data_IF_698014672748
#
_entry.id   IF_698014672748
#
_cell.length_a   1.000
_cell.length_b   1.000
_cell.length_c   1.000
_cell.angle_alpha   90.00
_cell.angle_beta   90.00
_cell.angle_gamma   90.00
#
_symmetry.space_group_name_H-M   'P 1'
#
loop_
_entity.id
_entity.type
_entity.pdbx_description
1 polymer ?
#
# COMPACT_ATOMS: atom_id res chain seq x y z
N UNK A 1 -19.45 15.92 -38.02
CA UNK A 1 -18.65 15.11 -38.29
C UNK A 1 -17.28 15.60 -38.12
N UNK A 2 -16.37 16.54 -37.52
CA UNK A 2 -15.05 16.76 -37.52
C UNK A 2 -13.72 15.65 -37.38
N UNK A 3 -12.72 15.43 -38.15
CA UNK A 3 -11.93 14.62 -37.61
C UNK A 3 -11.50 14.86 -36.16
N UNK A 4 -10.72 13.43 -35.96
CA UNK A 4 -10.29 13.91 -34.23
C UNK A 4 -8.49 14.14 -34.57
N UNK A 5 -8.11 15.47 -33.91
CA UNK A 5 -6.75 15.87 -34.34
C UNK A 5 -5.89 14.82 -33.51
N UNK A 6 -5.35 13.62 -33.72
CA UNK A 6 -4.18 13.53 -32.60
C UNK A 6 -3.28 14.42 -32.05
N UNK A 7 -2.68 14.68 -30.79
CA UNK A 7 -2.24 15.89 -30.30
C UNK A 7 -0.20 14.85 -30.04
N UNK A 8 -0.06 15.48 -30.39
CA UNK A 8 1.49 15.07 -30.61
C UNK A 8 2.70 15.33 -29.34
N UNK A 9 3.57 14.42 -29.49
CA UNK A 9 4.04 14.43 -28.05
C UNK A 9 4.61 16.25 -27.94
N UNK A 10 4.97 17.14 -28.35
CA UNK A 10 4.87 18.37 -27.81
C UNK A 10 4.24 19.19 -27.61
N UNK A 11 2.31 19.06 -27.66
CA UNK A 11 1.92 19.86 -26.83
C UNK A 11 1.41 19.42 -25.12
N UNK A 12 2.08 18.70 -24.88
CA UNK A 12 2.12 18.19 -23.48
C UNK A 12 3.35 19.11 -22.93
N UNK A 13 4.74 19.88 -23.84
CA UNK A 13 5.07 20.82 -22.97
C UNK A 13 4.97 22.26 -23.25
N UNK A 14 4.04 22.72 -23.51
CA UNK A 14 3.36 24.19 -24.10
C UNK A 14 2.35 23.90 -22.83
N UNK A 15 1.61 23.58 -22.36
CA UNK A 15 0.43 23.17 -21.66
C UNK A 15 1.17 23.28 -19.90
N UNK A 16 2.37 23.04 -19.62
CA UNK A 16 2.99 23.19 -18.40
C UNK A 16 3.58 24.37 -18.29
N UNK A 17 3.74 25.09 -19.89
CA UNK A 17 4.45 26.60 -19.66
C UNK A 17 3.31 27.54 -19.57
N UNK A 18 1.75 27.33 -19.66
CA UNK A 18 1.13 28.09 -19.29
C UNK A 18 0.40 28.65 -18.15
N UNK A 19 0.41 27.50 -17.58
CA UNK A 19 -0.16 27.35 -15.87
C UNK A 19 1.09 27.94 -15.34
N UNK A 20 2.06 27.82 -15.54
CA UNK A 20 3.53 28.56 -14.99
C UNK A 20 3.41 30.27 -14.92
N UNK A 21 2.93 30.88 -16.17
CA UNK A 21 2.48 32.33 -16.26
C UNK A 21 1.41 33.19 -15.61
N UNK A 22 0.87 32.04 -15.17
CA UNK A 22 -0.76 32.46 -14.82
C UNK A 22 -0.75 32.32 -13.47
N UNK A 23 -0.05 32.85 -12.29
CA UNK A 23 -0.45 32.90 -11.19
C UNK A 23 0.63 33.70 -10.24
N UNK A 24 0.89 34.73 -9.67
CA UNK A 24 1.80 35.25 -9.22
C UNK A 24 1.65 34.56 -7.70
N UNK A 25 0.98 33.65 -7.46
CA UNK A 25 1.25 33.29 -6.45
C UNK A 25 0.89 31.27 -6.65
N UNK A 26 2.64 30.97 -6.86
CA UNK A 26 2.92 29.91 -6.85
C UNK A 26 3.62 29.63 -5.18
N UNK A 27 2.65 29.49 -4.78
CA UNK A 27 2.63 29.27 -2.87
C UNK A 27 3.57 27.44 -3.55
N UNK A 28 4.72 27.82 -3.00
CA UNK A 28 5.32 26.61 -3.07
C UNK A 28 4.28 25.71 -1.25
N UNK A 29 4.17 24.11 -1.62
CA UNK A 29 3.99 24.24 -0.85
C UNK A 29 4.64 23.16 0.37
N UNK A 30 5.05 24.60 1.14
CA UNK A 30 6.04 24.31 2.06
C UNK A 30 4.69 23.90 3.31
N UNK A 31 5.09 22.54 3.77
CA UNK A 31 4.16 22.15 4.92
C UNK A 31 4.95 23.11 5.97
N UNK A 32 4.51 24.27 5.91
CA UNK A 32 4.27 25.19 7.33
C UNK A 32 3.69 24.42 8.58
N UNK A 33 3.91 23.34 9.33
CA UNK A 33 3.10 22.40 10.15
C UNK A 33 4.45 22.53 11.47
N UNK A 34 5.05 23.46 11.92
CA UNK A 34 5.27 23.67 13.42
C UNK A 34 3.62 23.50 14.07
N UNK A 35 3.38 22.49 14.08
CA UNK A 35 1.89 22.22 14.90
C UNK A 35 2.42 22.14 16.85
N UNK A 36 2.86 23.05 17.23
CA UNK A 36 2.97 22.69 18.42
C UNK A 36 1.51 22.62 19.03
N UNK A 37 1.76 21.38 19.19
CA UNK A 37 0.81 20.15 20.28
C UNK A 37 1.12 19.71 21.80
N UNK A 38 0.62 20.22 22.68
CA UNK A 38 0.25 20.05 23.88
C UNK A 38 0.04 18.72 23.73
N UNK A 39 0.46 17.84 23.19
CA UNK A 39 -0.53 16.53 22.95
C UNK A 39 0.99 16.03 24.59
N UNK A 40 0.73 14.99 25.33
CA UNK A 40 1.59 13.38 25.84
C UNK A 40 1.96 12.98 24.60
N UNK A 41 3.21 13.10 24.58
CA UNK A 41 4.86 12.44 23.69
C UNK A 41 3.96 11.14 23.83
N UNK A 42 4.19 9.82 22.58
CA UNK A 42 3.74 8.74 22.53
C UNK A 42 4.06 7.88 23.57
N UNK A 43 3.55 7.19 24.48
CA UNK A 43 3.62 6.00 25.08
C UNK A 43 4.65 4.61 24.29
N UNK A 44 5.55 4.78 24.12
CA UNK A 44 6.51 3.53 23.41
C UNK A 44 6.80 3.00 24.43
N UNK A 45 7.25 1.18 24.04
CA UNK A 45 7.42 0.28 25.62
C UNK A 45 7.98 -0.80 24.41
N UNK A 46 8.88 -1.05 24.53
CA UNK A 46 10.05 -2.16 24.17
C UNK A 46 10.41 -3.54 25.11
N UNK A 47 10.17 -4.88 24.66
CA UNK A 47 10.45 -6.00 25.28
C UNK A 47 11.01 -6.64 24.80
N UNK A 48 11.82 -7.38 25.28
CA UNK A 48 12.03 -8.77 24.75
C UNK A 48 11.25 -10.43 24.91
N UNK A 49 11.03 -10.66 23.53
CA UNK A 49 10.22 -11.75 23.84
C UNK A 49 10.42 -13.08 24.50
N UNK A 50 12.19 -13.27 24.89
CA UNK A 50 12.54 -14.33 25.55
C UNK A 50 12.15 -14.65 26.52
N UNK A 51 11.59 -13.83 27.40
CA UNK A 51 11.23 -13.66 28.86
C UNK A 51 9.98 -12.64 29.14
N UNK A 52 9.25 -11.93 28.42
CA UNK A 52 8.58 -11.03 28.58
C UNK A 52 9.33 -9.43 29.20
N UNK A 53 10.64 -9.70 29.55
CA UNK A 53 11.46 -8.07 30.14
C UNK A 53 11.32 -7.28 29.46
N UNK A 54 10.75 -6.01 30.03
CA UNK A 54 10.87 -4.79 29.77
C UNK A 54 12.18 -4.08 29.43
N UNK A 55 12.78 -3.83 28.13
CA UNK A 55 14.08 -3.01 27.78
C UNK A 55 14.08 -1.76 28.06
N UNK A 56 13.27 -1.17 28.07
CA UNK A 56 13.13 0.58 27.78
C UNK A 56 11.77 1.04 27.66
N UNK A 57 11.16 2.75 27.88
CA UNK A 57 10.31 2.89 27.42
C UNK A 57 10.65 4.31 27.16
N UNK A 58 9.85 4.79 26.54
CA UNK A 58 10.19 6.00 25.62
C UNK A 58 11.28 7.12 25.86
N UNK A 59 11.70 7.99 26.14
CA UNK A 59 12.97 8.91 25.98
C UNK A 59 14.23 7.93 26.51
N UNK A 60 13.84 6.54 27.38
CA UNK A 60 14.74 5.93 27.97
C UNK A 60 15.07 4.82 27.22
N UNK A 61 14.68 4.62 25.93
CA UNK A 61 14.64 3.66 24.57
C UNK A 61 16.15 4.42 24.34
N UNK A 62 16.00 5.81 23.64
CA UNK A 62 17.26 6.41 23.05
C UNK A 62 18.03 6.38 23.33
N UNK A 63 18.61 6.49 24.59
CA UNK A 63 20.09 6.04 25.60
C UNK A 63 20.17 4.08 25.94
N UNK A 64 18.83 3.41 25.37
CA UNK A 64 19.18 1.91 25.68
C UNK A 64 20.51 1.31 25.06
N UNK A 65 20.88 0.80 26.22
CA UNK A 65 22.26 -0.17 25.91
C UNK A 65 22.35 -1.02 24.87
N UNK A 66 20.81 -1.50 24.80
CA UNK A 66 20.57 -2.45 23.68
C UNK A 66 20.33 -1.63 22.43
N UNK A 67 20.92 -2.32 21.29
CA UNK A 67 21.42 -1.45 20.41
C UNK A 67 19.96 -1.43 19.59
N UNK A 68 19.58 -2.96 19.46
CA UNK A 68 18.03 -2.78 18.57
C UNK A 68 17.12 -2.29 19.33
N UNK A 69 16.74 -2.14 20.69
CA UNK A 69 15.65 -1.44 21.11
C UNK A 69 15.61 0.22 20.48
N UNK A 70 17.47 0.49 20.84
CA UNK A 70 17.41 2.27 20.46
C UNK A 70 17.21 2.21 19.22
N UNK A 71 17.53 1.51 18.35
CA UNK A 71 17.17 1.48 16.98
C UNK A 71 15.95 1.09 16.36
N UNK A 72 14.92 0.34 16.73
CA UNK A 72 13.77 0.26 16.95
C UNK A 72 12.81 1.64 17.21
N UNK A 73 13.06 1.99 18.88
CA UNK A 73 12.54 3.29 18.93
C UNK A 73 12.56 4.60 17.86
N UNK A 74 13.58 4.98 17.49
CA UNK A 74 13.86 5.69 16.62
C UNK A 74 13.06 5.84 15.80
N UNK A 75 13.09 4.84 14.57
CA UNK A 75 12.22 4.49 13.56
C UNK A 75 10.94 4.66 13.86
N UNK A 76 10.22 3.78 15.17
CA UNK A 76 8.91 3.95 15.45
C UNK A 76 8.68 5.29 15.70
N UNK A 77 9.79 6.46 16.18
CA UNK A 77 9.74 8.12 15.94
C UNK A 77 9.03 8.57 14.95
N UNK A 78 10.24 8.14 13.83
CA UNK A 78 10.14 8.68 12.61
C UNK A 78 8.73 8.48 12.35
N UNK A 79 8.61 7.00 12.34
CA UNK A 79 7.49 6.47 11.37
C UNK A 79 6.12 6.89 12.03
N UNK A 80 6.20 7.15 13.30
CA UNK A 80 4.92 8.52 13.57
C UNK A 80 4.82 9.20 12.89
N UNK A 81 6.27 10.19 13.47
CA UNK A 81 6.04 11.49 12.56
C UNK A 81 5.94 11.39 10.62
N UNK A 82 5.83 10.76 10.33
CA UNK A 82 5.66 10.26 9.18
C UNK A 82 4.54 10.48 8.41
N UNK A 83 3.40 9.80 9.33
CA UNK A 83 1.71 9.18 9.25
C UNK A 83 1.25 10.85 9.65
N UNK A 84 1.98 11.39 10.40
CA UNK A 84 1.20 12.59 11.56
C UNK A 84 1.57 13.90 10.23
N UNK A 85 2.92 14.46 9.76
CA UNK A 85 3.01 15.02 8.88
C UNK A 85 2.28 14.72 7.75
N UNK A 86 2.72 13.86 6.87
CA UNK A 86 2.10 13.60 5.32
C UNK A 86 0.98 13.38 5.60
N UNK A 87 0.39 12.45 6.59
CA UNK A 87 -1.35 11.87 6.43
C UNK A 87 -2.25 12.67 7.41
N UNK A 88 -1.75 13.56 8.19
CA UNK A 88 -2.35 13.61 9.20
C UNK A 88 -2.94 12.99 10.46
N UNK A 89 -2.33 11.59 10.29
CA UNK A 89 -3.13 10.63 11.11
C UNK A 89 -2.30 10.41 12.47
N UNK A 90 -2.33 10.66 13.85
CA UNK A 90 -1.92 10.48 15.17
C UNK A 90 -1.77 8.93 15.57
N UNK A 91 -0.74 8.28 15.86
CA UNK A 91 -0.71 7.41 16.09
C UNK A 91 -1.24 6.32 15.15
N UNK A 92 -1.47 5.05 15.67
CA UNK A 92 -2.12 4.06 15.13
C UNK A 92 -3.96 4.41 14.77
N UNK A 93 -4.26 5.56 15.34
CA UNK A 93 -5.81 5.55 16.00
C UNK A 93 -6.26 6.82 15.69
N UNK A 94 -5.60 7.74 15.51
CA UNK A 94 -5.87 9.41 15.51
C UNK A 94 -5.59 9.87 16.87
N UNK A 95 -5.66 8.98 17.77
CA UNK A 95 -5.72 9.46 19.54
C UNK A 95 -4.02 9.28 19.78
N UNK A 96 -2.81 8.97 18.70
CA UNK A 96 -1.92 9.03 19.38
C UNK A 96 -0.89 7.75 20.26
N UNK A 97 -1.75 6.67 19.72
CA UNK A 97 -1.27 5.74 20.43
C UNK A 97 -0.17 4.77 19.44
N UNK A 98 0.50 4.41 20.20
CA UNK A 98 1.44 3.21 20.19
C UNK A 98 1.58 2.40 20.97
N UNK A 99 1.61 1.22 20.44
CA UNK A 99 1.45 -0.29 21.18
C UNK A 99 2.76 -0.52 21.35
N UNK A 100 2.89 -1.74 22.15
CA UNK A 100 4.04 -2.31 22.46
C UNK A 100 5.32 -2.85 21.67
N UNK A 101 5.96 -2.60 21.89
CA UNK A 101 6.82 -3.50 20.99
C UNK A 101 7.46 -4.69 21.72
N UNK A 102 8.02 -5.62 20.56
CA UNK A 102 8.69 -6.92 21.06
C UNK A 102 9.56 -7.08 19.98
N UNK A 103 11.05 -7.74 20.73
CA UNK A 103 12.35 -7.93 20.18
C UNK A 103 12.53 -9.15 20.38
N UNK A 104 13.79 -9.63 19.83
CA UNK A 104 14.33 -11.18 19.89
C UNK A 104 13.67 -12.29 19.43
N UNK A 105 12.63 -12.27 18.58
CA UNK A 105 12.13 -13.02 18.18
C UNK A 105 12.73 -13.80 17.08
N UNK A 106 13.11 -15.21 17.42
CA UNK A 106 14.13 -16.26 16.65
C UNK A 106 13.79 -16.59 15.81
N UNK A 107 12.57 -16.35 15.33
CA UNK A 107 11.49 -16.21 13.61
C UNK A 107 12.21 -15.73 13.18
N UNK A 108 12.62 -15.26 11.37
CA UNK A 108 13.05 -14.57 10.86
C UNK A 108 11.53 -13.87 10.84
N UNK A 109 10.76 -13.09 11.44
CA UNK A 109 9.30 -12.43 10.80
C UNK A 109 9.54 -11.14 11.82
N UNK A 110 8.50 -10.44 11.38
CA UNK A 110 7.94 -9.38 12.00
C UNK A 110 6.39 -9.46 11.82
N UNK A 111 5.85 -9.02 12.83
CA UNK A 111 4.55 -9.66 12.75
C UNK A 111 3.63 -8.24 13.90
N UNK A 112 2.09 -8.07 13.19
CA UNK A 112 1.35 -7.17 14.27
C UNK A 112 0.32 -8.60 14.82
N UNK A 113 -0.34 -8.37 15.83
CA UNK A 113 -0.28 -9.48 16.69
C UNK A 113 -1.68 -8.99 17.61
N UNK A 114 -2.99 -9.67 18.07
CA UNK A 114 -3.47 -9.01 18.81
C UNK A 114 -4.35 -10.38 19.86
N UNK A 115 -4.48 -10.36 21.27
CA UNK A 115 -4.57 -11.01 22.21
C UNK A 115 -6.22 -11.51 21.86
N UNK A 116 -6.66 -12.30 21.26
CA UNK A 116 -7.78 -13.04 21.30
C UNK A 116 -8.81 -13.75 22.51
N UNK A 117 -8.11 -13.18 23.75
CA UNK A 117 -8.16 -14.03 25.06
C UNK A 117 -8.80 -12.79 25.60
N UNK A 118 -9.22 -11.59 26.03
CA UNK A 118 -9.87 -10.77 26.65
C UNK A 118 -11.02 -9.39 25.86
N UNK A 119 -11.80 -9.02 26.84
CA UNK A 119 -12.75 -8.32 26.53
C UNK A 119 -12.22 -6.87 26.31
N UNK A 120 -10.53 -6.51 26.43
CA UNK A 120 -9.82 -5.36 26.47
C UNK A 120 -8.89 -6.28 25.36
N UNK A 121 -8.97 -6.08 23.95
CA UNK A 121 -8.00 -6.70 23.15
C UNK A 121 -6.90 -5.94 23.00
N UNK A 122 -5.82 -6.32 23.87
CA UNK A 122 -4.71 -5.99 23.43
C UNK A 122 -3.48 -6.73 22.11
N UNK A 123 -3.20 -5.33 21.47
CA UNK A 123 -2.40 -5.80 20.19
C UNK A 123 -0.55 -5.23 20.69
N UNK A 124 0.10 -5.99 19.69
CA UNK A 124 1.40 -5.51 19.82
C UNK A 124 2.54 -5.66 18.20
N UNK A 125 3.55 -5.21 18.44
CA UNK A 125 4.47 -5.99 17.75
C UNK A 125 5.46 -6.84 17.88
N UNK A 126 6.06 -7.51 17.10
CA UNK A 126 7.28 -7.94 17.04
C UNK A 126 7.99 -8.92 16.29
N UNK A 127 8.98 -8.31 16.55
CA UNK A 127 10.06 -8.28 15.58
C UNK A 127 11.28 -9.19 15.88
N UNK A 128 12.06 -10.20 14.81
CA UNK A 128 13.20 -10.64 14.77
C UNK A 128 14.18 -9.38 14.75
N UNK A 129 15.14 -9.62 15.11
CA UNK A 129 15.77 -8.37 15.23
C UNK A 129 16.81 -7.57 13.98
N UNK A 130 16.81 -8.00 13.18
CA UNK A 130 17.14 -7.59 11.58
C UNK A 130 16.19 -7.06 10.95
N UNK A 131 14.57 -7.79 11.64
CA UNK A 131 13.29 -6.93 10.77
C UNK A 131 13.39 -5.69 11.78
N UNK A 132 13.64 -5.74 13.16
CA UNK A 132 13.66 -4.47 13.84
C UNK A 132 13.93 -3.21 13.30
N UNK A 133 15.37 -3.53 12.46
CA UNK A 133 16.38 -2.43 12.03
C UNK A 133 16.11 -2.29 10.74
N UNK A 134 15.53 -2.81 10.39
CA UNK A 134 15.11 -2.23 8.76
C UNK A 134 13.76 -1.26 8.69
N UNK A 135 14.10 -0.12 8.45
CA UNK A 135 13.21 1.32 8.77
C UNK A 135 11.84 1.11 8.24
N UNK A 136 11.82 0.18 6.94
CA UNK A 136 10.67 0.13 5.62
C UNK A 136 9.73 -1.17 6.31
N UNK A 137 10.44 -1.89 7.19
CA UNK A 137 9.75 -3.36 7.20
C UNK A 137 9.04 -3.17 9.20
N UNK A 138 9.58 -2.04 9.27
CA UNK A 138 8.95 -1.38 10.75
C UNK A 138 7.69 -0.66 10.57
N UNK A 139 8.17 0.19 8.95
CA UNK A 139 6.75 1.18 8.64
C UNK A 139 5.65 -0.08 8.31
N UNK A 140 6.13 -0.95 7.59
CA UNK A 140 5.10 -1.80 7.05
C UNK A 140 4.67 -2.55 7.83
N UNK A 141 4.49 -3.12 9.12
CA UNK A 141 4.59 -3.57 10.15
C UNK A 141 3.46 -2.71 10.82
N UNK A 142 4.07 -1.08 11.07
CA UNK A 142 3.19 0.11 11.72
C UNK A 142 1.73 0.02 11.04
N UNK A 143 1.56 -0.24 9.83
CA UNK A 143 0.50 0.09 8.77
C UNK A 143 -0.33 -1.07 8.81
N UNK A 144 0.06 -2.77 9.56
CA UNK A 144 -0.73 -3.45 9.88
C UNK A 144 -1.71 -3.08 11.01
N UNK A 145 -1.53 -2.12 11.73
CA UNK A 145 -1.97 -1.69 13.16
C UNK A 145 -2.87 -0.54 12.54
N UNK A 146 -2.63 0.61 11.52
CA UNK A 146 -3.53 1.24 11.09
C UNK A 146 -4.66 0.81 10.62
N UNK A 147 -4.42 -0.33 9.55
CA UNK A 147 -6.02 -1.34 9.12
C UNK A 147 -6.32 -1.86 10.20
N UNK A 148 -5.98 -2.31 11.33
CA UNK A 148 -6.43 -3.49 12.37
C UNK A 148 -8.13 -3.19 12.11
N UNK A 149 -8.73 -4.94 12.15
CA UNK A 149 -9.88 -5.04 11.64
C UNK A 149 -10.74 -4.45 10.42
N UNK A 150 -9.89 -3.89 9.54
CA UNK A 150 -10.21 -3.47 8.24
C UNK A 150 -10.67 -3.88 7.22
N UNK A 151 -9.42 -4.94 7.05
CA UNK A 151 -9.29 -5.82 5.88
C UNK A 151 -9.32 -7.60 6.64
N UNK A 152 -10.04 -8.44 5.87
CA UNK A 152 -10.02 -9.73 6.33
C UNK A 152 -8.13 -10.45 5.73
N UNK A 153 -7.56 -10.89 7.05
CA UNK A 153 -6.15 -11.02 6.18
C UNK A 153 -6.37 -12.83 5.37
N UNK A 154 -6.62 -12.70 4.34
CA UNK A 154 -7.28 -13.92 3.44
C UNK A 154 -7.57 -13.40 2.17
N UNK A 155 -7.18 -14.09 1.09
CA UNK A 155 -7.46 -13.96 -0.94
C UNK A 155 -7.11 -12.61 -0.77
N UNK A 156 -8.02 -11.41 -1.58
CA UNK A 156 -7.53 -10.50 -2.26
C UNK A 156 -7.49 -9.34 -1.20
N UNK A 157 -8.66 -9.59 0.20
CA UNK A 157 -8.64 -8.01 1.37
C UNK A 157 -7.59 -8.43 1.72
N UNK A 158 -6.51 -9.62 1.77
CA UNK A 158 -5.41 -9.80 3.08
C UNK A 158 -4.59 -9.62 1.84
N UNK A 159 -4.09 -9.53 0.62
CA UNK A 159 -3.20 -9.23 -0.32
C UNK A 159 -3.01 -7.98 -0.67
N UNK A 160 -4.48 -6.98 -0.83
CA UNK A 160 -4.12 -5.62 -0.33
C UNK A 160 -3.51 -5.27 0.85
N UNK A 161 -3.94 -5.91 1.79
CA UNK A 161 -3.67 -5.37 3.58
C UNK A 161 -2.43 -5.22 3.65
N UNK A 162 -1.47 -6.27 2.95
CA UNK A 162 -0.10 -6.81 2.55
C UNK A 162 0.44 -5.98 1.82
N UNK A 163 -0.03 -5.18 0.88
CA UNK A 163 0.72 -4.14 -0.03
C UNK A 163 0.09 -2.50 -0.05
N UNK A 164 -0.50 -2.98 1.20
CA UNK A 164 -1.15 -1.27 1.21
C UNK A 164 0.37 -0.74 2.58
N UNK A 165 0.53 -1.84 3.54
CA UNK A 165 1.63 -1.90 4.63
C UNK A 165 2.84 -1.61 3.71
N UNK A 166 3.32 -2.21 2.26
CA UNK A 166 4.52 -2.24 1.85
C UNK A 166 4.37 -0.57 1.09
N UNK A 167 3.14 -0.65 0.56
CA UNK A 167 3.25 0.90 -0.14
C UNK A 167 3.79 2.24 0.89
N UNK A 168 3.21 2.00 2.27
CA UNK A 168 3.49 3.04 3.16
C UNK A 168 4.83 2.59 3.59
N UNK A 169 5.43 1.63 4.13
CA UNK A 169 6.74 1.06 4.25
C UNK A 169 7.82 1.56 2.81
N UNK A 170 7.42 2.48 1.95
CA UNK A 170 8.28 2.44 0.69
C UNK A 170 8.35 3.98 0.57
N UNK A 171 7.03 4.56 0.89
CA UNK A 171 6.64 5.55 0.99
C UNK A 171 7.22 6.01 2.32
N UNK A 172 7.77 5.63 3.76
CA UNK A 172 8.19 5.87 4.31
C UNK A 172 9.64 6.00 4.27
N UNK A 173 10.48 5.11 3.64
CA UNK A 173 11.99 5.00 3.30
C UNK A 173 11.94 6.12 2.28
N UNK A 174 11.34 6.49 1.41
CA UNK A 174 11.57 7.60 0.22
C UNK A 174 11.65 9.16 1.28
N UNK A 175 10.49 9.30 2.11
CA UNK A 175 10.16 10.44 3.00
C UNK A 175 11.71 10.80 3.74
N UNK A 176 12.07 9.41 4.16
CA UNK A 176 13.16 9.28 4.93
C UNK A 176 14.44 10.13 4.07
N UNK A 177 14.60 9.51 3.03
CA UNK A 177 15.35 10.13 1.56
C UNK A 177 15.51 11.62 1.55
N UNK A 178 14.51 11.83 1.30
CA UNK A 178 14.28 13.39 0.98
C UNK A 178 14.54 14.27 2.40
N UNK A 179 14.44 14.10 3.45
CA UNK A 179 14.76 14.72 4.72
C UNK A 179 16.01 14.56 5.14
N UNK A 180 16.58 13.81 4.53
CA UNK A 180 18.26 13.47 4.79
C UNK A 180 18.37 12.69 5.73
N UNK A 181 17.78 12.55 6.59
CA UNK A 181 17.77 11.20 7.71
C UNK A 181 18.15 9.44 7.38
N UNK A 182 17.76 9.55 5.96
CA UNK A 182 18.23 7.83 5.63
C UNK A 182 19.10 7.95 4.28
N UNK A 183 20.46 7.76 4.04
CA UNK A 183 21.69 7.73 2.94
C UNK A 183 20.89 6.32 1.92
N UNK A 184 20.65 6.98 0.62
CA UNK A 184 20.59 5.50 -0.07
C UNK A 184 19.86 5.83 -0.90
N UNK A 185 19.44 5.04 -2.31
CA UNK A 185 19.33 5.02 -3.41
C UNK A 185 17.49 4.78 -2.93
N UNK A 186 16.50 5.85 -3.73
CA UNK A 186 14.97 5.49 -3.17
C UNK A 186 14.69 4.67 -4.72
N UNK A 187 14.58 3.19 -4.10
CA UNK A 187 14.97 2.02 -4.37
C UNK A 187 13.16 1.75 -3.99
N UNK A 188 12.69 0.58 -4.40
CA UNK A 188 11.67 0.15 -4.57
C UNK A 188 11.03 -0.72 -3.77
N UNK A 189 12.47 -1.50 -3.05
CA UNK A 189 12.56 -2.78 -2.33
C UNK A 189 12.28 -2.38 -1.15
N UNK A 190 11.21 -3.31 -0.14
CA UNK A 190 10.65 -3.76 1.39
C UNK A 190 11.54 -4.79 1.43
N UNK A 191 12.77 -4.41 1.78
CA UNK A 191 13.72 -5.38 2.38
C UNK A 191 14.31 -5.98 1.42
N UNK A 192 13.91 -7.78 1.56
CA UNK A 192 15.11 -8.58 -0.03
C UNK A 192 14.01 -8.78 -0.13
N UNK A 193 12.77 -8.73 0.33
CA UNK A 193 11.68 -9.79 -0.32
C UNK A 193 10.50 -9.03 -1.68
N UNK A 194 10.50 -7.62 -1.50
CA UNK A 194 9.33 -7.57 -2.71
C UNK A 194 10.17 -6.11 -3.16
N UNK A 195 9.23 -6.12 -4.56
CA UNK A 195 9.78 -4.68 -4.92
C UNK A 195 8.94 -4.01 -6.05
N UNK A 196 8.15 -3.43 -5.82
CA UNK A 196 7.03 -2.72 -6.04
C UNK A 196 7.24 -2.23 -7.43
N UNK A 197 8.16 -1.90 -7.80
CA UNK A 197 8.32 -1.45 -9.49
C UNK A 197 8.62 -2.90 -10.41
N UNK A 198 8.73 -4.03 -9.56
CA UNK A 198 8.49 -5.14 -10.43
C UNK A 198 6.98 -6.10 -10.11
N UNK A 199 6.14 -6.35 -10.48
CA UNK A 199 4.97 -7.13 -10.36
C UNK A 199 5.25 -8.60 -9.70
N UNK A 200 6.18 -8.65 -9.02
CA UNK A 200 7.21 -10.10 -8.59
C UNK A 200 8.14 -9.99 -9.63
N UNK A 201 9.38 -10.42 -9.39
CA UNK A 201 10.32 -10.70 -10.07
C UNK A 201 10.00 -12.34 -10.98
N UNK A 202 9.66 -12.13 -12.18
CA UNK A 202 10.19 -13.24 -13.12
C UNK A 202 9.00 -14.15 -13.01
N UNK A 203 8.74 -14.73 -14.26
CA UNK A 203 8.08 -16.21 -14.78
C UNK A 203 6.59 -16.40 -13.74
N UNK A 204 6.52 -16.42 -12.70
CA UNK A 204 5.36 -16.76 -11.71
C UNK A 204 3.93 -16.30 -12.16
N UNK A 205 4.78 -14.73 -12.19
CA UNK A 205 3.24 -13.81 -12.71
C UNK A 205 2.23 -14.24 -13.70
N UNK A 206 2.64 -15.12 -14.29
CA UNK A 206 1.44 -15.94 -15.74
C UNK A 206 1.54 -17.17 -15.40
N UNK A 207 2.26 -17.67 -14.32
CA UNK A 207 2.41 -19.38 -13.95
C UNK A 207 0.64 -19.38 -12.64
N UNK A 208 0.79 -18.17 -12.11
CA UNK A 208 -0.03 -17.94 -11.14
C UNK A 208 -1.47 -17.12 -11.40
N UNK A 209 -1.59 -17.21 -12.54
CA UNK A 209 -2.73 -16.45 -13.20
C UNK A 209 -3.44 -17.95 -13.79
N UNK A 210 -4.84 -17.47 -13.17
CA UNK A 210 -6.14 -18.40 -14.25
C UNK A 210 -5.42 -18.25 -15.83
N UNK A 211 -6.96 -19.08 -16.02
CA UNK A 211 -6.32 -18.83 -18.01
C UNK A 211 -6.98 -17.80 -18.70
N UNK A 212 -7.53 -16.84 -17.74
CA UNK A 212 -8.44 -14.95 -17.70
C UNK A 212 -7.10 -14.45 -16.97
N UNK A 213 -5.80 -14.80 -16.57
CA UNK A 213 -5.04 -13.46 -16.41
C UNK A 213 -5.67 -13.29 -15.50
N UNK A 214 -6.24 -13.76 -13.78
CA UNK A 214 -6.54 -13.21 -12.81
C UNK A 214 -5.92 -13.98 -11.68
N UNK A 215 -5.71 -13.81 -10.54
CA UNK A 215 -4.97 -14.09 -9.45
C UNK A 215 -5.50 -15.57 -9.25
N UNK A 216 -4.75 -16.52 -8.88
CA UNK A 216 -5.01 -17.94 -8.06
C UNK A 216 -5.34 -17.81 -6.80
N UNK A 217 -6.59 -18.25 -6.22
CA UNK A 217 -6.49 -18.44 -4.84
C UNK A 217 -6.84 -19.88 -4.47
N UNK A 218 -5.71 -20.65 -3.13
CA UNK A 218 -5.69 -21.50 -2.42
C UNK A 218 -5.59 -21.07 -0.99
N UNK A 219 -6.72 -21.23 -0.61
CA UNK A 219 -6.29 -20.89 1.18
C UNK A 219 -6.01 -21.57 1.83
N UNK A 220 -5.42 -22.97 1.63
CA UNK A 220 -4.51 -23.24 2.42
C UNK A 220 -2.80 -23.02 2.30
N UNK A 221 -2.89 -21.92 1.26
CA UNK A 221 -1.38 -21.48 0.66
C UNK A 221 -1.37 -20.15 1.07
N UNK A 222 -0.48 -19.75 1.89
CA UNK A 222 -0.35 -18.26 2.58
C UNK A 222 -2.07 -17.37 2.65
N UNK A 223 -2.66 -17.81 3.56
CA UNK A 223 -4.00 -17.37 3.48
C UNK A 223 -4.60 -17.04 2.22
N UNK A 224 -4.55 -17.83 1.34
CA UNK A 224 -4.96 -17.55 -0.04
C UNK A 224 -3.70 -16.37 -1.50
N UNK A 225 -2.48 -16.97 -1.14
CA UNK A 225 -1.28 -16.36 -1.52
C UNK A 225 -1.23 -14.55 -1.21
N UNK A 226 -1.63 -13.98 0.14
CA UNK A 226 -1.48 -12.48 0.28
C UNK A 226 -0.65 -12.27 -0.11
N UNK A 227 0.86 -12.54 0.61
CA UNK A 227 2.14 -12.17 -0.16
C UNK A 227 2.12 -12.01 -1.29
N UNK A 228 2.04 -13.25 -2.14
CA UNK A 228 2.02 -12.93 -3.91
C UNK A 228 1.47 -11.92 -3.89
N UNK A 229 0.19 -12.29 -4.33
CA UNK A 229 -0.97 -11.69 -4.76
C UNK A 229 -0.98 -10.11 -4.66
N UNK A 230 -0.42 -9.67 -3.49
CA UNK A 230 -0.21 -8.15 -2.52
C UNK A 230 1.03 -7.56 -4.21
N UNK A 231 1.63 -8.05 -5.14
CA UNK A 231 3.04 -7.74 -6.03
C UNK A 231 1.86 -7.03 -7.03
N UNK A 232 0.24 -7.40 -7.15
CA UNK A 232 -0.42 -6.62 -8.58
C UNK A 232 -0.75 -4.92 -7.76
N UNK A 233 -1.32 -5.19 -6.81
CA UNK A 233 -1.69 -3.57 -6.33
C UNK A 233 0.00 -2.30 -5.95
N UNK A 234 0.30 -3.73 -5.40
CA UNK A 234 2.06 -2.53 -5.31
C UNK A 234 2.57 -2.35 -6.19
N UNK A 235 2.21 -3.01 -7.75
CA UNK A 235 2.42 -2.59 -9.01
C UNK A 235 2.01 -1.21 -9.30
N UNK A 236 0.53 -1.33 -9.46
CA UNK A 236 -0.34 -0.13 -9.79
C UNK A 236 0.09 1.09 -8.62
N UNK A 237 0.16 0.67 -7.59
CA UNK A 237 0.51 2.25 -7.11
C UNK A 237 2.24 2.81 -7.62
N UNK A 238 2.67 1.82 -7.94
CA UNK A 238 4.03 1.99 -8.30
C UNK A 238 4.27 2.84 -9.77
N UNK A 239 3.33 2.22 -10.79
CA UNK A 239 2.87 3.22 -11.86
C UNK A 239 2.43 3.79 -12.23
N UNK A 240 1.39 4.43 -11.12
CA UNK A 240 0.68 5.66 -10.33
C UNK A 240 2.05 6.73 -10.08
N UNK A 241 2.49 6.36 -8.96
CA UNK A 241 3.52 7.22 -8.66
C UNK A 241 4.71 7.49 -9.50
N UNK A 242 5.25 6.69 -10.91
CA UNK A 242 5.99 6.95 -11.98
C UNK A 242 5.12 7.99 -13.28
N UNK A 243 3.67 8.03 -12.84
CA UNK A 243 2.94 9.02 -13.87
C UNK A 243 2.89 10.58 -13.69
N UNK A 244 3.03 10.16 -11.74
CA UNK A 244 2.88 11.94 -11.21
C UNK A 244 4.77 12.09 -10.84
N UNK A 245 5.38 11.57 -11.47
CA UNK A 245 6.98 11.98 -11.76
C UNK A 245 7.77 11.44 -10.52
N UNK A 246 7.29 10.50 -9.58
CA UNK A 246 7.95 8.94 -9.22
C UNK A 246 7.89 9.32 -7.42
N UNK A 247 7.64 10.60 -7.26
CA UNK A 247 7.02 10.75 -5.65
C UNK A 247 6.08 9.65 -4.85
N UNK A 248 6.98 9.61 -4.06
CA UNK A 248 6.00 7.76 -2.90
C UNK A 248 5.04 8.61 -1.85
N UNK A 249 5.38 9.47 -1.74
CA UNK A 249 4.24 10.27 -0.49
C UNK A 249 4.11 11.37 -1.00
N UNK A 250 3.73 11.93 -2.30
CA UNK A 250 2.80 12.67 -2.74
C UNK A 250 1.32 12.60 -2.85
N UNK A 251 0.68 13.11 -3.72
CA UNK A 251 -0.76 13.09 -4.51
C UNK A 251 -0.96 11.73 -3.92
N UNK A 252 -0.59 10.70 -4.78
CA UNK A 252 -0.95 9.23 -5.10
C UNK A 252 -0.54 8.91 -3.86
N UNK A 253 -0.04 8.62 -2.76
CA UNK A 253 0.16 8.12 -1.74
C UNK A 253 -1.07 8.58 -0.99
N UNK A 254 -1.77 9.95 -0.85
CA UNK A 254 -2.50 10.47 -0.10
C UNK A 254 -4.33 9.94 -0.53
N UNK A 255 -4.46 9.72 -2.08
CA UNK A 255 -5.50 9.05 -2.62
C UNK A 255 -5.43 7.38 -1.98
N UNK A 256 -4.13 6.58 -2.25
CA UNK A 256 -4.51 5.27 -1.20
C UNK A 256 -5.07 5.31 0.10
N UNK A 257 -4.41 6.79 0.29
CA UNK A 257 -4.23 6.24 2.07
C UNK A 257 -5.81 6.78 2.32
N UNK A 258 -6.41 7.80 1.82
CA UNK A 258 -7.57 8.32 1.77
C UNK A 258 -8.76 7.01 1.29
N UNK A 259 -8.42 6.20 0.48
CA UNK A 259 -8.82 4.73 -0.05
C UNK A 259 -8.67 3.55 1.15
N UNK A 260 -7.53 3.73 1.49
CA UNK A 260 -7.42 2.80 3.32
C UNK A 260 -8.49 2.78 4.29
N UNK A 261 -8.55 4.32 4.12
CA UNK A 261 -8.94 4.92 5.83
C UNK A 261 -10.73 4.95 5.10
N UNK A 262 -10.99 4.73 3.91
CA UNK A 262 -12.61 5.37 3.70
C UNK A 262 -13.40 4.25 4.39
N UNK A 263 -14.85 5.18 4.74
CA UNK A 263 -15.85 4.49 5.88
C UNK A 263 -16.12 3.01 5.06
N UNK A 264 -16.42 3.22 3.63
CA UNK A 264 -17.34 2.19 3.09
C UNK A 264 -16.31 1.11 2.47
N UNK A 265 -15.20 1.15 2.89
CA UNK A 265 -14.06 -0.21 2.97
C UNK A 265 -14.79 -1.35 3.32
N UNK A 266 -14.98 -2.23 2.52
CA UNK A 266 -15.43 -3.96 3.07
C UNK A 266 -14.21 -4.80 3.78
N UNK A 267 -14.40 -5.82 4.67
CA UNK A 267 -13.62 -6.21 5.18
C UNK A 267 -13.13 -7.24 4.06
N UNK A 268 -13.90 -7.92 2.74
CA UNK A 268 -13.99 -8.59 1.74
C UNK A 268 -13.18 -7.96 0.70
N UNK A 269 -12.97 -6.48 0.90
CA UNK A 269 -12.68 -5.63 -0.60
C UNK A 269 -11.56 -6.39 -1.23
N UNK A 270 -12.25 -6.62 -2.61
CA UNK A 270 -11.11 -6.85 -3.98
C UNK A 270 -10.26 -5.86 -4.20
N UNK A 271 -9.64 -6.41 -5.45
CA UNK A 271 -8.99 -5.24 -5.71
C UNK A 271 -9.51 -4.32 -7.03
N UNK A 272 -10.46 -4.75 -7.54
CA UNK A 272 -11.42 -4.01 -8.39
C UNK A 272 -12.40 -2.42 -7.96
N UNK A 273 -13.20 -3.66 -6.45
CA UNK A 273 -13.25 -2.54 -5.56
C UNK A 273 -12.41 -1.60 -5.14
N UNK A 274 -11.59 -1.65 -4.66
CA UNK A 274 -10.15 -1.01 -4.14
C UNK A 274 -9.96 0.11 -5.66
N UNK A 275 -9.31 -0.58 -6.50
CA UNK A 275 -9.30 0.19 -7.92
C UNK A 275 -9.68 1.44 -7.91
N UNK A 276 -11.57 0.94 -7.97
CA UNK A 276 -12.21 2.41 -8.11
C UNK A 276 -12.33 3.56 -7.12
N UNK A 277 -12.33 2.54 -5.93
CA UNK A 277 -12.11 3.45 -4.35
C UNK A 277 -10.57 4.32 -4.92
N UNK A 278 -10.20 3.98 -4.89
CA UNK A 278 -8.66 4.59 -5.80
C UNK A 278 -9.22 5.98 -6.33
N UNK A 279 -9.83 5.60 -7.92
CA UNK A 279 -10.12 6.68 -8.51
C UNK A 279 -11.03 7.43 -8.40
N UNK A 280 -12.56 7.36 -7.38
CA UNK A 280 -12.71 8.05 -6.75
C UNK A 280 -12.02 8.95 -5.99
N UNK A 281 -11.73 8.51 -4.68
CA UNK A 281 -10.83 9.57 -4.29
C UNK A 281 -9.75 10.62 -5.00
N UNK A 282 -8.99 9.57 -6.48
CA UNK A 282 -8.47 10.66 -7.15
C UNK A 282 -9.05 11.73 -7.95
N UNK A 283 -10.45 11.63 -8.51
CA UNK A 283 -10.82 12.96 -8.95
C UNK A 283 -10.82 14.22 -8.17
N UNK A 284 -10.51 14.11 -6.69
CA UNK A 284 -10.47 15.73 -5.68
C UNK A 284 -9.37 16.07 -6.29
N UNK A 285 -8.09 15.10 -6.87
CA UNK A 285 -7.13 15.84 -7.24
C UNK A 285 -6.82 15.90 -8.38
N UNK A 286 -7.44 15.85 -9.80
CA UNK A 286 -7.47 15.49 -11.08
C UNK A 286 -6.51 14.18 -11.45
N UNK A 287 -6.70 13.50 -10.72
CA UNK A 287 -5.37 12.37 -10.96
C UNK A 287 -6.29 10.87 -11.20
N UNK A 288 -7.58 11.06 -11.96
CA UNK A 288 -8.36 9.96 -12.05
C UNK A 288 -8.20 9.00 -12.93
N UNK A 289 -7.37 9.78 -14.07
CA UNK A 289 -6.80 8.98 -15.49
C UNK A 289 -5.38 7.96 -15.04
N UNK A 290 -4.56 8.64 -14.03
CA UNK A 290 -3.60 7.93 -14.14
C UNK A 290 -3.90 7.09 -13.11
N UNK A 291 -4.38 7.37 -11.91
CA UNK A 291 -5.00 6.12 -10.88
C UNK A 291 -5.73 5.23 -11.90
N UNK A 292 -6.68 5.40 -12.51
CA UNK A 292 -7.22 4.46 -13.73
C UNK A 292 -6.34 3.42 -14.48
N UNK A 293 -5.34 4.25 -15.21
CA UNK A 293 -4.41 3.39 -16.04
C UNK A 293 -3.67 2.78 -15.79
N UNK A 294 -2.98 2.95 -14.29
CA UNK A 294 -2.15 2.09 -13.52
C UNK A 294 -3.16 0.78 -13.29
N UNK A 295 -3.97 0.89 -12.95
CA UNK A 295 -4.45 -0.01 -12.36
C UNK A 295 -5.76 -1.52 -13.69
N UNK A 296 -5.72 -0.45 -15.00
CA UNK A 296 -5.48 -1.05 -16.00
C UNK A 296 -4.08 -1.91 -16.63
N UNK A 297 -3.08 -1.34 -16.57
CA UNK A 297 -2.19 -1.52 -16.96
C UNK A 297 -1.51 -3.18 -15.89
N UNK A 298 -2.06 -3.04 -14.79
CA UNK A 298 -1.54 -4.33 -14.25
C UNK A 298 -2.78 -5.66 -13.64
N UNK A 299 -3.93 -4.95 -15.07
CA UNK A 299 -5.52 -6.00 -15.26
C UNK A 299 -6.26 -5.93 -14.49
N UNK A 300 -6.04 -5.54 -13.53
CA UNK A 300 -7.34 -5.56 -12.26
C UNK A 300 -8.78 -4.73 -13.06
N UNK A 301 -8.48 -3.72 -13.28
CA UNK A 301 -9.73 -2.81 -14.33
C UNK A 301 -9.28 -3.56 -16.27
N UNK A 302 -10.63 -3.46 -16.62
CA UNK A 302 -10.61 -3.59 -18.21
C UNK A 302 -11.32 -2.34 -18.98
N UNK A 303 -10.88 -2.00 -20.09
CA UNK A 303 -12.02 -1.43 -21.09
C UNK A 303 -13.11 -2.15 -21.61
N UNK A 304 -14.47 -1.80 -21.64
CA UNK A 304 -15.45 -2.22 -22.01
C UNK A 304 -16.00 -2.44 -23.62
N UNK A 305 -14.50 -2.58 -24.17
CA UNK A 305 -14.44 -3.22 -25.39
C UNK A 305 -13.76 -5.31 -25.75
N UNK A 306 -13.44 -5.63 -24.09
CA UNK A 306 -12.97 -6.92 -24.40
C UNK A 306 -14.09 -8.02 -23.98
N UNK A 307 -15.31 -7.24 -23.49
CA UNK A 307 -16.53 -8.30 -22.77
C UNK A 307 -17.31 -8.78 -24.08
N UNK A 308 -17.00 -8.50 -25.37
CA UNK A 308 -17.83 -8.89 -26.29
C UNK A 308 -17.05 -10.09 -27.52
N UNK A 309 -16.28 -10.95 -27.46
CA UNK A 309 -15.30 -11.77 -28.16
C UNK A 309 -15.97 -12.61 -27.51
N UNK A 310 -16.57 -13.99 -26.93
CA UNK A 310 -16.69 -15.38 -26.21
C UNK A 310 -18.53 -15.68 -26.06
N UNK A 311 -19.38 -15.05 -27.12
CA UNK A 311 -20.62 -16.04 -26.75
C UNK A 311 -21.54 -15.92 -28.42
N UNK A 312 -20.62 -15.50 -29.32
CA UNK A 312 -21.46 -16.29 -30.50
C UNK A 312 -20.50 -17.70 -31.35
N UNK A 313 -20.62 -18.33 -31.13
CA UNK A 313 -20.76 -19.84 -32.11
C UNK A 313 -21.57 -21.03 -31.25
N UNK A 314 -23.03 -20.99 -31.61
CA UNK A 314 -23.64 -21.88 -32.44
C UNK A 314 -25.07 -21.49 -32.38
N UNK A 315 -25.59 -21.30 -33.63
CA UNK A 315 -27.06 -21.52 -34.33
C UNK A 315 -26.69 -21.49 -35.72
N UNK A 316 -26.63 -23.40 -36.16
CA UNK A 316 -27.71 -23.74 -36.61
C UNK A 316 -28.05 -23.30 -37.89
N UNK A 317 -27.96 -24.65 -39.04
CA UNK A 317 -28.02 -24.96 -39.97
C UNK A 317 -28.73 -26.85 -40.25
N UNK A 318 -29.74 -26.62 -40.08
CA UNK A 318 -30.05 -27.43 -41.45
C UNK A 318 -31.75 -27.93 -40.95
N UNK A 319 -32.77 -26.97 -42.39
CA UNK A 319 -34.09 -27.02 -42.17
C UNK A 319 -34.23 -28.13 -43.35
N UNK A 320 -35.52 -29.13 -42.64
CA UNK A 320 -36.44 -29.67 -43.38
C UNK A 320 -35.62 -30.92 -44.35
N UNK A 321 -36.78 -31.79 -44.70
CA UNK A 321 -38.07 -32.58 -43.76
C UNK A 321 -38.41 -34.08 -44.34
N UNK A 322 -39.35 -34.98 -44.45
CA UNK A 322 -39.93 -36.22 -43.43
C UNK A 322 -39.83 -36.96 -44.52
N UNK A 323 -39.82 -38.23 -44.31
CA UNK A 323 -41.05 -39.65 -44.89
C UNK A 323 -40.35 -40.81 -44.37
N UNK A 324 -40.76 -41.77 -43.81
CA UNK A 324 -41.62 -42.93 -44.33
C UNK A 324 -40.50 -44.20 -43.88
N UNK A 325 -41.17 -44.53 -42.54
CA UNK A 325 -41.20 -46.39 -42.30
C UNK A 325 -40.85 -47.51 -42.68
N UNK A 326 -39.58 -48.28 -42.51
CA UNK A 326 -39.78 -49.60 -41.86
C UNK A 326 -38.84 -49.79 -40.88
#
# INVERSE_FOLDING_TARGET
>A
MEPSRFFSRQDYYSFSQTYAQLNPATKQIESDYAIEWSYPDPDIKIFSVINGQKICTNNQCEASSNPIAAELYKTVVEVYAFFERVFKLRGIDDQGTVTNLHINWQERNAEWSCSSLNINEVCWFTFNDAYAVTKEIVAHAYFHAILHNKLNYRGESGALEESLADVFGIAFKHWLIDEQILEGPKNWWVGSFRNLSIPSSMQQYQEDLNKQGLPIYKEENDYGYVHRNSCIPNHAFYLACQSEGGKTWGIIAQIWFKASQDRTLESNETFETFANRTIEKATEFGMDRIVFQAWLDVGVLSTASENNEYDEEIEGNQSQSPEHRR
#
